data_IF_253293699320
#
_entry.id   IF_253293699320
#
_cell.length_a   1.000
_cell.length_b   1.000
_cell.length_c   1.000
_cell.angle_alpha   90.00
_cell.angle_beta   90.00
_cell.angle_gamma   90.00
#
_symmetry.space_group_name_H-M   'P 1'
#
loop_
_entity.id
_entity.type
_entity.pdbx_description
1 polymer ?
#
# COMPACT_ATOMS: atom_id res chain seq x y z
N UNK A 1 24.78 -50.50 8.72
CA UNK A 1 24.51 -49.64 10.33
C UNK A 1 23.63 -50.10 10.97
N UNK A 2 23.12 -50.90 11.87
CA UNK A 2 23.93 -51.49 12.75
C UNK A 2 23.56 -51.43 14.52
N UNK A 3 21.95 -51.96 14.49
CA UNK A 3 20.81 -52.43 15.52
C UNK A 3 21.67 -52.53 17.16
N UNK A 4 21.92 -52.48 17.66
CA UNK A 4 22.05 -52.85 19.24
C UNK A 4 21.37 -53.32 20.40
N UNK A 5 21.45 -54.44 20.21
CA UNK A 5 20.19 -55.49 21.53
C UNK A 5 20.88 -55.61 22.64
N UNK A 6 21.09 -56.12 23.89
CA UNK A 6 21.50 -56.33 24.68
C UNK A 6 20.40 -56.52 25.95
N UNK A 7 20.17 -58.06 25.94
CA UNK A 7 20.01 -58.97 26.55
C UNK A 7 20.09 -58.93 28.36
N UNK A 8 19.33 -59.55 29.26
CA UNK A 8 18.92 -61.19 29.08
C UNK A 8 19.40 -61.59 30.76
N UNK A 9 19.19 -62.76 31.23
CA UNK A 9 17.87 -62.74 31.78
C UNK A 9 17.72 -62.35 32.92
N UNK A 10 17.92 -63.33 34.43
CA UNK A 10 17.51 -64.38 34.68
C UNK A 10 15.84 -64.72 34.81
N UNK A 11 15.74 -65.91 36.13
CA UNK A 11 14.75 -66.36 36.55
C UNK A 11 14.77 -66.17 38.36
N UNK A 12 13.34 -66.76 38.82
CA UNK A 12 13.06 -67.10 40.02
C UNK A 12 11.74 -67.45 39.93
N UNK A 13 11.20 -69.00 40.28
CA UNK A 13 9.85 -69.35 40.43
C UNK A 13 9.92 -69.91 41.35
N UNK A 14 7.87 -70.00 42.10
CA UNK A 14 7.74 -70.68 43.41
C UNK A 14 5.97 -70.42 43.35
N UNK A 15 5.66 -71.87 43.08
CA UNK A 15 4.15 -72.05 43.78
C UNK A 15 3.26 -71.36 44.38
N UNK A 16 1.89 -71.66 44.33
CA UNK A 16 0.71 -71.50 44.53
C UNK A 16 0.07 -72.16 45.73
N UNK A 17 -0.35 -72.25 46.76
CA UNK A 17 -1.35 -72.90 47.01
C UNK A 17 -3.14 -72.23 46.86
N UNK A 18 -3.78 -73.15 46.49
CA UNK A 18 -5.14 -72.57 46.90
C UNK A 18 -6.31 -72.36 48.00
N UNK A 19 -7.36 -71.28 48.23
CA UNK A 19 -8.21 -71.70 49.18
C UNK A 19 -9.16 -70.24 49.16
N UNK A 20 -10.88 -70.65 49.06
CA UNK A 20 -11.63 -69.71 48.89
C UNK A 20 -12.12 -69.01 50.39
N UNK A 21 -12.01 -68.18 50.60
CA UNK A 21 -12.96 -67.67 51.50
C UNK A 21 -13.56 -66.49 51.70
N UNK A 22 -15.08 -65.79 51.86
CA UNK A 22 -15.35 -63.98 52.02
C UNK A 22 -16.42 -64.21 52.88
N UNK A 23 -17.23 -63.25 53.38
CA UNK A 23 -16.35 -62.23 53.69
C UNK A 23 -16.92 -61.27 55.22
N UNK A 24 -17.38 -60.30 55.34
CA UNK A 24 -17.95 -59.76 55.54
C UNK A 24 -18.03 -58.28 55.66
N UNK A 25 -18.46 -56.77 55.04
CA UNK A 25 -18.55 -55.30 54.85
C UNK A 25 -18.17 -54.67 55.53
N UNK A 26 -17.27 -53.77 54.95
CA UNK A 26 -16.89 -52.46 55.61
C UNK A 26 -16.77 -51.40 54.56
N UNK A 27 -17.58 -50.42 54.75
CA UNK A 27 -18.23 -49.22 53.32
C UNK A 27 -17.18 -47.95 53.05
N UNK A 28 -16.76 -47.91 51.96
CA UNK A 28 -16.58 -46.65 51.32
C UNK A 28 -17.93 -46.42 50.21
N UNK A 29 -18.64 -46.07 50.07
CA UNK A 29 -19.42 -45.36 48.39
C UNK A 29 -18.63 -44.69 47.93
N UNK A 30 -17.91 -44.98 46.91
CA UNK A 30 -17.33 -43.39 46.03
C UNK A 30 -18.54 -43.35 45.11
N UNK A 31 -18.77 -41.60 45.32
CA UNK A 31 -19.38 -40.77 44.90
C UNK A 31 -19.58 -41.24 43.64
N UNK A 32 -21.17 -41.60 43.65
CA UNK A 32 -21.70 -42.26 42.03
C UNK A 32 -21.17 -40.63 41.23
N UNK A 33 -19.96 -41.37 40.54
CA UNK A 33 -20.10 -39.83 39.44
C UNK A 33 -21.54 -40.39 38.14
N UNK A 34 -22.50 -39.67 38.42
CA UNK A 34 -23.32 -39.88 37.51
C UNK A 34 -22.93 -39.66 36.45
N UNK A 35 -23.05 -40.46 35.43
CA UNK A 35 -22.50 -40.31 33.88
C UNK A 35 -23.16 -39.24 33.22
N UNK A 36 -22.42 -38.04 33.47
CA UNK A 36 -22.15 -36.65 32.95
C UNK A 36 -22.91 -37.23 31.62
N UNK A 37 -23.71 -37.52 30.75
CA UNK A 37 -24.59 -38.12 29.83
C UNK A 37 -23.92 -37.95 28.42
N UNK A 38 -23.51 -38.67 27.96
CA UNK A 38 -22.22 -37.83 26.65
C UNK A 38 -22.82 -37.65 25.55
N UNK A 39 -23.83 -37.33 25.06
CA UNK A 39 -24.39 -36.40 24.75
C UNK A 39 -24.53 -34.58 25.31
N UNK A 40 -24.80 -34.44 26.51
CA UNK A 40 -24.13 -33.37 26.92
C UNK A 40 -22.83 -32.28 26.69
N UNK A 41 -21.92 -33.26 27.05
CA UNK A 41 -20.62 -33.27 26.31
C UNK A 41 -20.49 -32.70 25.29
N UNK A 42 -21.26 -33.63 24.16
CA UNK A 42 -21.17 -33.14 22.63
C UNK A 42 -21.45 -31.86 22.12
N UNK A 43 -23.00 -31.99 22.79
CA UNK A 43 -23.39 -30.30 22.68
C UNK A 43 -22.53 -29.29 23.16
N UNK A 44 -21.87 -29.44 23.92
CA UNK A 44 -20.35 -28.27 24.47
C UNK A 44 -19.58 -28.59 23.73
N UNK A 45 -19.13 -29.76 23.14
CA UNK A 45 -18.11 -29.59 22.22
C UNK A 45 -19.00 -29.07 20.85
N UNK A 46 -19.75 -29.07 20.21
CA UNK A 46 -20.60 -29.06 19.02
C UNK A 46 -20.57 -27.03 19.12
N UNK A 47 -21.16 -26.76 20.68
CA UNK A 47 -21.21 -25.28 20.76
C UNK A 47 -19.82 -24.33 20.61
N UNK A 48 -18.93 -25.04 21.58
CA UNK A 48 -17.38 -24.49 21.31
C UNK A 48 -16.87 -24.31 19.59
N UNK A 49 -17.29 -25.26 19.04
CA UNK A 49 -16.57 -26.18 17.60
C UNK A 49 -17.75 -25.12 16.39
N UNK A 50 -18.92 -24.96 16.51
CA UNK A 50 -19.75 -24.06 15.91
C UNK A 50 -19.34 -22.50 16.52
N UNK A 51 -19.06 -22.21 17.55
CA UNK A 51 -18.66 -20.54 17.74
C UNK A 51 -17.34 -20.30 17.50
N UNK A 52 -16.42 -21.21 17.24
CA UNK A 52 -15.03 -21.23 16.60
C UNK A 52 -15.31 -21.10 14.88
N UNK A 53 -15.74 -22.16 14.52
CA UNK A 53 -16.12 -22.00 13.24
C UNK A 53 -16.59 -20.73 12.53
N UNK A 54 -18.05 -20.10 13.46
CA UNK A 54 -18.16 -18.71 13.30
C UNK A 54 -17.20 -17.52 13.21
N UNK A 55 -16.33 -17.91 13.97
CA UNK A 55 -15.24 -16.69 14.80
C UNK A 55 -14.31 -16.44 13.82
N UNK A 56 -14.17 -17.55 13.35
CA UNK A 56 -12.70 -17.15 12.11
C UNK A 56 -13.08 -17.02 10.63
N UNK A 57 -14.16 -17.31 10.28
CA UNK A 57 -14.35 -16.27 8.87
C UNK A 57 -14.43 -14.97 9.07
N UNK A 58 -15.36 -14.54 10.40
CA UNK A 58 -15.49 -12.83 10.48
C UNK A 58 -14.41 -12.03 10.70
N UNK A 59 -13.17 -12.89 11.10
CA UNK A 59 -11.64 -12.50 11.25
C UNK A 59 -10.92 -12.34 10.10
N UNK A 60 -11.40 -13.73 8.89
CA UNK A 60 -10.76 -13.50 7.91
C UNK A 60 -11.23 -11.92 6.72
N UNK A 61 -12.78 -12.33 6.74
CA UNK A 61 -13.72 -10.89 6.03
C UNK A 61 -12.59 -9.71 6.43
N UNK A 62 -12.66 -9.24 7.99
CA UNK A 62 -12.03 -7.63 8.51
C UNK A 62 -10.77 -7.76 8.36
N UNK A 63 -9.48 -8.87 8.04
CA UNK A 63 -8.34 -8.72 7.41
C UNK A 63 -8.23 -8.27 5.94
N UNK A 64 -9.20 -9.41 5.07
CA UNK A 64 -9.61 -8.56 3.54
C UNK A 64 -10.05 -7.75 3.72
N UNK A 65 -11.20 -7.14 4.13
CA UNK A 65 -11.30 -5.75 4.48
C UNK A 65 -10.06 -4.13 4.14
N UNK A 66 -9.15 -4.72 5.48
CA UNK A 66 -8.24 -4.03 5.74
C UNK A 66 -6.78 -4.04 4.71
N UNK A 67 -7.11 -5.40 4.08
CA UNK A 67 -5.46 -5.34 2.83
C UNK A 67 -6.01 -4.97 2.10
N UNK A 68 -8.15 -4.94 1.60
CA UNK A 68 -8.22 -3.95 0.44
C UNK A 68 -7.89 -2.09 0.49
N UNK A 69 -8.38 -1.77 2.12
CA UNK A 69 -8.13 -0.82 2.11
C UNK A 69 -6.56 -0.05 2.04
N UNK A 70 -6.18 -0.76 2.70
CA UNK A 70 -4.45 -0.88 2.31
C UNK A 70 -3.53 -0.81 0.94
N UNK A 71 -4.89 -1.56 0.10
CA UNK A 71 -4.78 -1.71 -1.37
C UNK A 71 -4.82 -0.33 -1.63
N UNK A 72 -5.95 0.49 -1.71
CA UNK A 72 -6.46 1.59 -1.48
C UNK A 72 -5.33 2.31 -1.62
N UNK A 73 -4.43 2.36 -0.59
CA UNK A 73 -3.24 3.11 -0.17
C UNK A 73 -2.59 2.97 -1.32
N UNK A 74 -2.65 1.95 -1.76
CA UNK A 74 -0.96 1.92 -3.22
C UNK A 74 0.07 1.17 -2.28
N UNK A 75 0.07 0.54 -1.30
CA UNK A 75 0.62 -0.26 -0.70
C UNK A 75 1.24 -1.66 -0.93
N UNK A 76 1.28 -2.50 -2.43
CA UNK A 76 1.16 -3.31 -2.93
C UNK A 76 2.02 -4.78 -2.19
N UNK A 77 3.62 -3.99 -2.05
CA UNK A 77 4.49 -4.89 -1.39
C UNK A 77 4.02 -5.19 0.07
N UNK A 78 3.06 -4.08 0.54
CA UNK A 78 2.32 -4.83 2.34
C UNK A 78 1.27 -5.78 2.08
N UNK A 79 0.24 -5.46 1.01
CA UNK A 79 -1.01 -6.19 0.81
C UNK A 79 -0.40 -7.58 0.36
N UNK A 80 0.38 -7.19 -0.35
CA UNK A 80 1.10 -8.74 -0.67
C UNK A 80 1.63 -9.73 0.25
N UNK A 81 2.27 -8.78 0.78
CA UNK A 81 2.86 -9.86 2.59
C UNK A 81 1.68 -10.33 3.84
N UNK A 82 0.66 -9.73 3.54
CA UNK A 82 -1.10 -9.78 4.21
C UNK A 82 -1.38 -10.76 3.95
N UNK A 83 -1.36 -10.81 2.13
CA UNK A 83 -1.91 -12.11 1.31
C UNK A 83 -1.00 -13.30 1.53
N UNK A 84 0.14 -13.18 2.09
CA UNK A 84 1.03 -14.55 2.14
C UNK A 84 0.30 -15.41 4.13
N UNK A 85 0.33 -14.00 4.27
CA UNK A 85 0.05 -14.32 5.80
C UNK A 85 -1.62 -15.00 6.19
N UNK A 86 -2.70 -14.46 4.97
CA UNK A 86 -3.81 -14.79 5.37
C UNK A 86 -4.08 -16.36 4.07
N UNK A 87 -3.10 -16.51 3.69
CA UNK A 87 -2.95 -17.67 3.02
C UNK A 87 -2.29 -18.64 3.91
N UNK A 88 -1.59 -18.38 4.75
CA UNK A 88 -0.73 -19.79 5.85
C UNK A 88 -2.31 -19.56 7.03
N UNK A 89 -3.06 -18.87 6.99
CA UNK A 89 -4.13 -18.39 7.73
C UNK A 89 -5.44 -19.53 7.25
N UNK A 90 -5.21 -19.46 6.43
CA UNK A 90 -6.17 -20.84 5.40
C UNK A 90 -7.42 -20.26 5.14
N UNK A 91 -7.17 -18.97 4.47
CA UNK A 91 -8.55 -18.14 3.86
C UNK A 91 -9.10 -18.72 2.17
N UNK A 92 -10.49 -18.84 2.25
CA UNK A 92 -10.79 -19.72 1.04
C UNK A 92 -10.52 -18.86 -0.35
N UNK A 93 -10.07 -20.32 -1.36
CA UNK A 93 -9.90 -19.90 -2.57
C UNK A 93 -10.55 -18.48 -3.59
N UNK A 94 -11.87 -18.70 -3.27
CA UNK A 94 -12.64 -17.38 -3.74
C UNK A 94 -12.40 -16.20 -3.52
N UNK A 95 -12.08 -15.93 -1.98
CA UNK A 95 -11.57 -14.88 -1.57
C UNK A 95 -9.84 -14.21 -1.96
N UNK A 96 -9.74 -15.28 -1.85
CA UNK A 96 -7.98 -14.88 -2.51
C UNK A 96 -8.05 -14.38 -3.73
N UNK A 97 -9.04 -14.90 -5.02
CA UNK A 97 -9.04 -14.59 -5.83
C UNK A 97 -9.88 -13.41 -6.31
N UNK A 98 -10.82 -12.57 -5.63
CA UNK A 98 -11.24 -12.14 -5.76
C UNK A 98 -10.23 -10.30 -4.91
N UNK A 99 -9.72 -10.61 -3.98
CA UNK A 99 -8.65 -10.10 -3.26
C UNK A 99 -7.36 -9.83 -4.33
N UNK A 100 -7.22 -10.79 -5.36
CA UNK A 100 -6.12 -10.57 -5.94
C UNK A 100 -6.38 -9.51 -7.45
N UNK A 101 -7.39 -10.11 -7.56
CA UNK A 101 -7.94 -9.10 -8.94
C UNK A 101 -8.50 -7.75 -8.51
N UNK A 102 -8.86 -7.30 -7.49
CA UNK A 102 -9.18 -5.90 -7.10
C UNK A 102 -7.44 -5.13 -6.58
N UNK A 103 -6.65 -6.02 -5.98
CA UNK A 103 -5.36 -5.55 -6.11
C UNK A 103 -4.68 -5.54 -7.51
N UNK A 104 -4.86 -6.18 -8.59
CA UNK A 104 -4.22 -6.04 -9.54
C UNK A 104 -5.19 -4.50 -10.05
N UNK A 105 -6.40 -4.24 -10.10
CA UNK A 105 -6.94 -3.34 -10.98
C UNK A 105 -6.97 -2.69 -10.10
N UNK A 106 -6.30 -2.16 -8.96
CA UNK A 106 -6.10 -1.14 -7.98
C UNK A 106 -4.17 -0.85 -7.89
N UNK A 107 -3.80 -1.59 -8.53
CA UNK A 107 -2.45 -1.65 -8.93
C UNK A 107 -1.96 -0.90 -10.35
N UNK A 108 -2.92 -0.83 -11.32
CA UNK A 108 -2.70 -0.23 -12.54
C UNK A 108 -3.44 1.34 -12.33
N UNK A 109 -3.82 1.36 -11.25
CA UNK A 109 -4.53 3.00 -11.02
C UNK A 109 -3.18 3.66 -10.26
N UNK A 110 -2.57 2.69 -9.41
CA UNK A 110 -1.19 3.08 -8.33
C UNK A 110 -0.24 3.49 -8.58
N UNK A 111 -0.12 2.50 -10.15
CA UNK A 111 1.37 2.71 -10.91
C UNK A 111 1.26 3.78 -11.82
N UNK A 112 0.08 3.98 -12.33
CA UNK A 112 -0.52 5.37 -13.37
C UNK A 112 -0.09 6.71 -12.36
N UNK A 113 -1.05 6.47 -11.07
CA UNK A 113 -0.72 7.40 -10.38
C UNK A 113 0.89 7.78 -10.22
N UNK A 114 1.43 6.90 -9.78
CA UNK A 114 3.11 7.28 -9.43
C UNK A 114 4.18 7.33 -10.92
N UNK A 115 3.47 6.85 -11.96
CA UNK A 115 4.62 7.25 -12.96
C UNK A 115 3.61 8.93 -13.32
N UNK A 116 2.31 9.32 -13.52
CA UNK A 116 1.89 10.65 -13.36
C UNK A 116 2.83 11.41 -12.14
N UNK A 117 2.63 11.15 -11.05
CA UNK A 117 3.76 12.19 -10.07
C UNK A 117 5.27 11.98 -10.55
N UNK A 118 6.31 11.09 -10.72
CA UNK A 118 7.06 11.17 -11.67
C UNK A 118 7.43 11.82 -12.68
N UNK A 119 6.38 11.69 -14.04
CA UNK A 119 6.45 12.38 -15.11
C UNK A 119 6.10 14.06 -14.29
N UNK A 120 5.49 14.14 -13.78
CA UNK A 120 4.97 15.84 -13.37
C UNK A 120 6.23 15.99 -12.84
N UNK A 121 6.92 16.23 -11.70
CA UNK A 121 8.60 16.24 -11.03
C UNK A 121 9.34 16.78 -12.63
N UNK A 122 10.02 15.48 -13.29
CA UNK A 122 10.62 16.19 -14.34
C UNK A 122 9.74 16.77 -15.34
N UNK A 123 8.35 17.67 -15.51
CA UNK A 123 8.08 18.32 -16.05
C UNK A 123 8.39 19.91 -15.69
N UNK A 124 7.72 19.80 -14.13
CA UNK A 124 8.59 21.30 -13.23
C UNK A 124 9.78 21.36 -13.21
N UNK A 125 10.59 20.29 -12.73
CA UNK A 125 12.51 20.84 -12.99
C UNK A 125 12.80 21.57 -14.51
N UNK A 126 11.72 20.61 -15.30
CA UNK A 126 11.72 21.44 -17.19
C UNK A 126 11.25 22.95 -17.19
N UNK A 127 10.29 23.08 -16.59
CA UNK A 127 9.80 24.42 -16.99
C UNK A 127 10.62 25.53 -16.35
N UNK A 128 10.58 24.90 -15.07
CA UNK A 128 11.66 26.00 -13.85
C UNK A 128 12.96 26.06 -14.68
N UNK A 129 13.43 25.32 -15.69
CA UNK A 129 14.95 25.50 -15.80
C UNK A 129 14.56 26.17 -17.37
N UNK A 130 13.25 26.15 -17.80
CA UNK A 130 13.06 27.30 -18.87
C UNK A 130 12.80 28.33 -18.85
N UNK A 131 11.81 28.60 -17.78
CA UNK A 131 11.64 30.06 -16.74
C UNK A 131 13.29 30.24 -16.32
N UNK A 132 13.59 30.06 -16.06
CA UNK A 132 15.14 30.63 -15.44
C UNK A 132 15.85 30.78 -16.62
N UNK A 133 15.56 30.37 -17.81
CA UNK A 133 16.27 31.18 -19.32
C UNK A 133 15.86 32.24 -20.16
N UNK A 134 14.52 32.42 -19.57
CA UNK A 134 13.28 33.32 -20.26
C UNK A 134 12.62 33.18 -21.44
N UNK A 135 12.64 31.12 -21.54
CA UNK A 135 12.13 30.48 -22.49
C UNK A 135 10.72 29.83 -22.50
N UNK A 136 9.99 31.20 -22.16
CA UNK A 136 8.42 31.14 -21.77
C UNK A 136 7.28 29.80 -22.77
N UNK A 137 7.91 30.17 -24.06
CA UNK A 137 7.49 29.41 -24.83
C UNK A 137 7.71 27.68 -24.72
N UNK A 138 8.96 27.66 -24.56
CA UNK A 138 9.52 25.81 -24.24
C UNK A 138 8.81 25.53 -22.75
N UNK A 139 8.47 26.51 -22.19
CA UNK A 139 7.49 26.06 -20.47
C UNK A 139 6.15 25.50 -21.12
N UNK A 140 6.12 26.85 -21.61
CA UNK A 140 4.30 26.39 -21.73
C UNK A 140 4.38 25.03 -23.07
N UNK A 141 4.71 24.86 -23.80
CA UNK A 141 4.85 23.54 -24.66
C UNK A 141 4.97 22.30 -23.81
N UNK A 142 5.92 23.12 -22.93
CA UNK A 142 6.68 21.11 -21.97
C UNK A 142 5.32 21.07 -21.37
N UNK A 143 4.73 21.87 -20.50
CA UNK A 143 3.05 21.68 -19.56
C UNK A 143 2.23 20.66 -20.55
N UNK A 144 1.76 21.91 -21.87
CA UNK A 144 0.60 21.20 -22.57
C UNK A 144 1.07 20.10 -22.75
N UNK A 145 2.92 19.46 -23.09
CA UNK A 145 2.57 17.99 -23.75
C UNK A 145 2.12 17.39 -22.48
N UNK A 146 2.60 17.79 -21.45
CA UNK A 146 1.97 16.77 -20.36
C UNK A 146 0.58 16.67 -19.56
N UNK A 147 0.11 18.04 -19.75
CA UNK A 147 -1.66 18.28 -19.59
C UNK A 147 -2.70 17.02 -20.53
N UNK A 148 -1.42 16.96 -21.66
CA UNK A 148 -1.93 16.48 -22.47
C UNK A 148 -2.13 14.44 -22.93
N UNK A 149 -0.86 14.35 -22.04
CA UNK A 149 -1.23 13.02 -21.90
C UNK A 149 -1.80 12.30 -20.49
N UNK A 150 -1.80 13.32 -19.55
CA UNK A 150 -1.84 12.99 -17.77
C UNK A 150 -3.08 13.67 -17.80
N UNK A 151 -3.71 14.55 -18.28
CA UNK A 151 -4.72 15.36 -18.10
C UNK A 151 -4.43 16.60 -17.04
N UNK A 152 -5.26 17.54 -16.75
CA UNK A 152 -5.18 18.76 -15.98
C UNK A 152 -5.36 19.14 -14.81
N UNK A 153 -4.99 19.70 -13.47
CA UNK A 153 -5.26 19.32 -12.04
C UNK A 153 -4.83 20.61 -11.71
N UNK A 154 -5.33 21.13 -10.48
CA UNK A 154 -4.77 22.28 -9.77
C UNK A 154 -3.15 22.56 -9.77
N UNK A 155 -2.25 21.48 -9.83
CA UNK A 155 -0.57 22.20 -9.50
C UNK A 155 -0.80 22.01 -11.11
N UNK A 156 -0.78 21.55 -12.51
CA UNK A 156 -1.06 22.16 -13.82
C UNK A 156 -1.66 23.61 -14.05
N UNK A 157 -2.67 24.14 -13.27
CA UNK A 157 -3.32 25.04 -13.44
C UNK A 157 -2.22 26.55 -12.56
N UNK A 158 -1.87 26.29 -11.74
CA UNK A 158 -0.84 27.03 -10.52
C UNK A 158 0.54 26.93 -12.01
N UNK A 159 1.09 26.13 -12.34
CA UNK A 159 2.17 26.22 -12.94
C UNK A 159 1.83 26.74 -14.57
N UNK A 160 1.09 26.78 -14.93
CA UNK A 160 0.20 27.88 -16.40
C UNK A 160 0.08 29.44 -15.35
N UNK A 161 -0.53 29.63 -14.68
CA UNK A 161 -0.45 30.69 -13.94
C UNK A 161 0.80 31.60 -14.23
N UNK A 162 1.83 30.67 -13.34
CA UNK A 162 3.71 31.02 -13.10
C UNK A 162 4.24 31.32 -14.42
N UNK A 163 3.49 30.67 -15.88
CA UNK A 163 4.08 30.63 -16.86
C UNK A 163 3.27 32.00 -17.41
N UNK A 164 2.26 32.24 -17.59
CA UNK A 164 1.60 33.88 -17.77
C UNK A 164 2.05 34.52 -17.62
N UNK A 165 2.43 34.79 -15.92
CA UNK A 165 2.58 35.89 -15.08
C UNK A 165 4.18 36.24 -15.75
N UNK A 166 5.14 35.37 -16.03
CA UNK A 166 6.20 35.30 -16.11
C UNK A 166 6.39 36.20 -17.78
N UNK A 167 5.24 35.70 -19.00
CA UNK A 167 5.40 35.60 -20.06
C UNK A 167 5.04 37.64 -20.19
N UNK A 168 4.35 37.83 -18.90
CA UNK A 168 3.28 39.13 -18.99
C UNK A 168 4.70 40.37 -18.88
N UNK A 169 5.18 39.88 -17.63
CA UNK A 169 6.52 40.38 -17.42
C UNK A 169 7.12 40.92 -18.37
N UNK A 170 7.36 39.86 -18.99
CA UNK A 170 8.54 39.93 -20.26
C UNK A 170 7.90 41.14 -21.24
N UNK A 171 6.36 40.94 -21.54
CA UNK A 171 5.82 42.16 -22.50
C UNK A 171 5.72 43.13 -21.66
N UNK A 172 5.67 43.63 -20.49
CA UNK A 172 5.83 44.84 -19.68
C UNK A 172 7.73 45.46 -19.77
N UNK A 173 8.38 44.77 -19.83
CA UNK A 173 9.68 45.07 -19.81
C UNK A 173 9.93 45.40 -21.41
N UNK A 174 9.42 44.48 -22.71
CA UNK A 174 9.93 44.84 -23.87
C UNK A 174 8.76 46.45 -24.26
N UNK A 175 8.02 46.17 -23.75
CA UNK A 175 6.81 47.98 -23.86
C UNK A 175 7.56 49.12 -22.82
N UNK A 176 8.59 48.69 -22.07
CA UNK A 176 9.04 49.62 -21.44
C UNK A 176 10.10 50.16 -22.13
N UNK A 177 10.90 49.17 -22.94
CA UNK A 177 12.69 49.16 -23.58
C UNK A 177 11.80 49.86 -24.74
N UNK A 178 10.80 49.67 -25.77
CA UNK A 178 10.10 50.03 -26.75
C UNK A 178 9.99 51.62 -26.80
N UNK A 179 9.36 52.03 -25.38
CA UNK A 179 9.23 53.49 -24.83
C UNK A 179 10.40 54.22 -24.97
N UNK A 180 11.12 53.97 -23.83
CA UNK A 180 12.77 54.25 -23.59
C UNK A 180 13.34 54.78 -24.89
N UNK A 181 13.33 53.45 -25.71
CA UNK A 181 13.30 54.16 -27.18
C UNK A 181 12.65 55.33 -28.01
N UNK A 182 11.66 54.66 -27.89
CA UNK A 182 10.50 55.80 -28.47
C UNK A 182 11.16 57.27 -28.21
N UNK A 183 11.16 57.48 -26.49
CA UNK A 183 11.54 58.86 -26.12
C UNK A 183 13.11 59.56 -26.22
N UNK A 184 14.23 58.37 -27.03
CA UNK A 184 15.33 58.65 -27.28
C UNK A 184 15.28 58.99 -28.52
N UNK A 185 14.67 58.70 -28.99
CA UNK A 185 14.36 59.32 -30.94
C UNK A 185 13.48 60.42 -30.81
N UNK A 186 12.54 60.92 -29.80
CA UNK A 186 12.13 61.98 -29.55
C UNK A 186 12.84 63.17 -29.28
N UNK A 187 14.11 62.93 -28.60
CA UNK A 187 15.06 64.12 -28.28
C UNK A 187 16.37 63.92 -29.31
N UNK A 188 15.80 63.85 -30.21
CA UNK A 188 17.30 63.75 -31.71
C UNK A 188 18.63 62.49 -31.05
N UNK A 189 18.35 61.68 -30.02
CA UNK A 189 19.16 60.66 -29.66
C UNK A 189 18.66 59.70 -30.79
N UNK A 190 20.00 58.59 -30.68
CA UNK A 190 20.42 57.76 -31.65
C UNK A 190 20.27 56.11 -30.66
N UNK A 191 19.39 55.42 -30.97
CA UNK A 191 19.19 54.16 -30.22
C UNK A 191 20.49 53.26 -30.76
N UNK A 192 21.67 52.46 -29.80
CA UNK A 192 22.18 51.26 -29.97
C UNK A 192 22.46 50.49 -28.89
N UNK A 193 22.97 49.41 -29.31
CA UNK A 193 22.87 48.38 -28.59
C UNK A 193 21.23 47.81 -27.84
N UNK A 194 21.18 48.93 -26.93
CA UNK A 194 20.06 48.83 -25.58
C UNK A 194 20.18 50.33 -25.09
N UNK A 195 20.45 51.28 -25.82
CA UNK A 195 21.16 52.35 -24.72
C UNK A 195 20.60 53.68 -25.97
N UNK A 196 20.26 54.79 -25.20
CA UNK A 196 19.84 56.14 -25.42
C UNK A 196 21.32 56.64 -25.60
N UNK A 197 21.75 57.35 -27.02
CA UNK A 197 23.05 58.06 -27.53
C UNK A 197 22.80 59.59 -27.92
N UNK A 198 22.59 60.21 -26.92
CA UNK A 198 22.87 61.83 -27.34
C UNK A 198 24.04 61.70 -28.12
N UNK A 199 24.41 62.57 -29.26
CA UNK A 199 25.84 63.35 -29.65
C UNK A 199 26.03 63.49 -28.91
N UNK A 200 27.44 64.08 -28.52
CA UNK A 200 28.75 64.63 -27.75
C UNK A 200 28.93 65.50 -29.21
N UNK A 201 28.91 66.47 -29.35
CA UNK A 201 29.42 67.79 -30.08
C UNK A 201 31.19 67.62 -29.83
#
# INVERSE_FOLDING_TARGET
MAASSQAVPPQAAAAAPPGRSAPPAGGSARPARRPVRLRWWLGLLAIVFGAWFLDRPRKIEARVDRAIALGAECKLGEAQGELIALRGGGATAEQLQRLQQSLNESSVECERKEQRAKAWRTTVDAVGSALGKDSIAWARERLQSFVRKWGEDGETRRVDAEIAAARDRQKAEAAQVDKERSDCMAKGGTWIGNSCWSGVD
#
